data_IF_647658298140
#
_entry.id   IF_647658298140
#
_cell.length_a   1.000
_cell.length_b   1.000
_cell.length_c   1.000
_cell.angle_alpha   90.00
_cell.angle_beta   90.00
_cell.angle_gamma   90.00
#
_symmetry.space_group_name_H-M   'P 1'
#
loop_
_entity.id
_entity.type
_entity.pdbx_description
1 polymer ?
#
# COMPACT_ATOMS: atom_id res chain seq x y z
N UNK A 1 5.56 -3.66 72.34
CA UNK A 1 5.41 -2.97 71.24
C UNK A 1 3.59 -3.68 70.84
N UNK A 2 3.21 -2.50 70.00
CA UNK A 2 1.73 -2.75 69.97
C UNK A 2 1.31 -3.52 68.82
N UNK A 3 0.85 -4.81 68.95
CA UNK A 3 0.39 -5.78 68.14
C UNK A 3 -0.93 -5.41 66.69
N UNK A 4 -1.20 -4.16 67.26
CA UNK A 4 -2.51 -3.54 66.08
C UNK A 4 -1.78 -2.93 65.04
N UNK A 5 -0.09 -2.48 65.36
CA UNK A 5 0.51 -1.52 64.29
C UNK A 5 1.07 -2.60 63.32
N UNK A 6 0.97 -3.86 64.08
CA UNK A 6 1.85 -4.67 62.57
C UNK A 6 1.04 -5.25 61.56
N UNK A 7 -0.49 -4.66 61.42
CA UNK A 7 -1.29 -5.68 60.95
C UNK A 7 -1.73 -5.05 59.49
N UNK A 8 -1.41 -3.66 59.84
CA UNK A 8 -1.65 -2.11 58.85
C UNK A 8 -0.63 -2.18 57.77
N UNK A 9 0.68 -2.18 58.49
CA UNK A 9 1.75 -2.00 57.55
C UNK A 9 1.88 -3.30 56.61
N UNK A 10 1.22 -4.76 56.75
CA UNK A 10 1.10 -5.60 55.41
C UNK A 10 0.49 -5.25 54.54
N UNK A 11 -1.00 -4.53 55.00
CA UNK A 11 -1.51 -4.54 53.50
C UNK A 11 -1.43 -3.29 52.74
N UNK A 12 -0.60 -2.43 53.51
CA UNK A 12 -0.46 -1.16 52.16
C UNK A 12 0.80 -1.71 50.99
N UNK A 13 1.90 -2.77 51.60
CA UNK A 13 2.91 -3.52 50.66
C UNK A 13 2.89 -3.71 49.36
N UNK A 14 0.89 -4.34 48.88
CA UNK A 14 1.15 -5.88 48.57
C UNK A 14 0.34 -4.11 46.94
N UNK A 15 -0.44 -3.35 47.42
CA UNK A 15 -0.73 -2.37 46.45
C UNK A 15 0.55 -1.66 45.55
N UNK A 16 1.39 -1.66 45.94
CA UNK A 16 2.59 -0.98 45.34
C UNK A 16 3.60 -1.62 44.49
N UNK A 17 3.41 -3.03 44.51
CA UNK A 17 4.14 -4.54 43.36
C UNK A 17 3.55 -4.48 42.44
N UNK A 18 2.18 -3.75 42.02
CA UNK A 18 1.51 -4.61 40.85
C UNK A 18 1.76 -3.12 39.83
N UNK A 19 2.42 -2.28 39.81
CA UNK A 19 2.67 -1.27 38.93
C UNK A 19 4.04 -1.29 38.03
N UNK A 20 4.74 -2.61 37.92
CA UNK A 20 5.96 -2.69 37.28
C UNK A 20 6.14 -3.52 35.98
N UNK A 21 4.97 -4.26 36.09
CA UNK A 21 4.88 -5.44 34.31
C UNK A 21 4.48 -4.45 33.02
N UNK A 22 4.30 -3.29 32.64
CA UNK A 22 3.65 -2.62 31.87
C UNK A 22 5.32 -2.18 30.46
N UNK A 23 6.34 -2.44 31.30
CA UNK A 23 7.55 -2.44 29.58
C UNK A 23 8.18 -3.01 29.21
N UNK A 24 7.39 -3.98 28.59
CA UNK A 24 8.54 -5.20 28.15
C UNK A 24 9.55 -4.53 26.86
N UNK A 25 10.47 -4.56 27.27
CA UNK A 25 11.66 -4.22 25.82
C UNK A 25 10.99 -4.33 24.71
N UNK A 26 10.63 -3.22 24.00
CA UNK A 26 9.40 -3.55 22.55
C UNK A 26 10.73 -4.88 21.82
N UNK A 27 9.97 -5.71 21.05
CA UNK A 27 11.04 -6.37 20.02
C UNK A 27 11.85 -5.53 19.01
N UNK A 28 13.18 -6.05 18.97
CA UNK A 28 13.64 -5.77 17.64
C UNK A 28 13.16 -5.83 16.62
N UNK A 29 13.32 -4.25 15.86
CA UNK A 29 12.32 -4.33 15.07
C UNK A 29 13.19 -4.97 13.61
N UNK A 30 13.00 -5.42 12.50
CA UNK A 30 13.52 -6.26 11.61
C UNK A 30 14.77 -4.94 11.29
N UNK A 31 15.52 -5.49 10.63
CA UNK A 31 16.22 -4.55 9.90
C UNK A 31 16.15 -3.82 8.53
N UNK A 32 15.95 -3.07 7.71
CA UNK A 32 15.23 -2.61 6.57
C UNK A 32 16.74 -2.53 5.77
N UNK A 33 16.97 -3.21 4.57
CA UNK A 33 17.90 -3.46 4.10
C UNK A 33 17.22 -2.67 1.98
N UNK A 34 18.60 -2.49 1.46
CA UNK A 34 18.45 -2.53 0.02
C UNK A 34 17.32 -1.11 -0.15
N UNK A 35 17.37 -0.25 0.29
CA UNK A 35 16.37 1.04 0.23
C UNK A 35 17.25 2.15 -0.58
N UNK A 36 16.45 2.14 -1.94
CA UNK A 36 16.96 2.98 -3.53
C UNK A 36 16.80 4.29 -3.53
N UNK A 37 15.39 4.36 -3.38
CA UNK A 37 14.46 5.66 -3.54
C UNK A 37 14.34 5.99 -2.08
N UNK A 38 13.34 5.70 -1.60
CA UNK A 38 12.68 6.01 0.09
C UNK A 38 14.27 6.18 0.93
N UNK A 39 14.09 7.06 1.92
CA UNK A 39 15.09 8.06 2.70
C UNK A 39 15.67 6.33 3.39
N UNK A 40 17.06 5.85 3.45
CA UNK A 40 17.78 5.17 4.21
C UNK A 40 17.73 5.39 5.68
N UNK A 41 17.20 6.56 6.38
CA UNK A 41 17.10 6.54 7.83
C UNK A 41 15.61 6.34 8.44
N UNK A 42 14.51 5.46 7.67
CA UNK A 42 13.15 5.15 8.11
C UNK A 42 13.41 4.40 8.62
N UNK A 43 11.90 4.15 9.98
CA UNK A 43 12.08 2.77 11.21
C UNK A 43 11.17 1.56 9.86
N UNK A 44 11.21 0.24 10.26
CA UNK A 44 10.80 -0.61 10.01
C UNK A 44 9.20 -0.37 9.51
N UNK A 45 8.85 0.29 10.60
CA UNK A 45 7.04 0.61 10.61
C UNK A 45 7.03 1.36 10.01
N UNK A 46 7.70 2.63 8.99
CA UNK A 46 7.53 3.79 8.73
C UNK A 46 7.59 3.14 6.80
N UNK A 47 8.13 2.36 6.91
CA UNK A 47 8.46 1.59 5.51
C UNK A 47 6.94 0.38 5.52
N UNK A 48 6.92 0.35 6.17
CA UNK A 48 5.81 -1.12 6.58
C UNK A 48 4.38 -0.16 5.98
N UNK A 49 4.29 1.17 6.78
CA UNK A 49 3.04 2.06 6.18
C UNK A 49 2.98 2.72 4.77
N UNK A 50 4.16 2.53 4.25
CA UNK A 50 4.12 3.40 3.10
C UNK A 50 3.76 2.17 1.68
N UNK A 51 4.41 1.06 2.86
CA UNK A 51 4.11 -0.44 1.38
C UNK A 51 2.76 -0.69 1.64
N UNK A 52 1.84 -0.52 2.49
CA UNK A 52 0.32 -1.11 2.99
C UNK A 52 0.06 0.00 1.44
N UNK A 53 0.43 1.42 1.90
CA UNK A 53 -0.37 2.20 1.00
C UNK A 53 -0.20 1.93 -0.47
N UNK A 54 0.70 1.79 -0.59
CA UNK A 54 0.93 1.09 -2.39
C UNK A 54 0.35 0.05 -2.49
N UNK A 55 -0.01 -1.12 -1.60
CA UNK A 55 -0.73 -1.99 -1.92
C UNK A 55 -2.03 -2.19 -1.79
N UNK A 56 -2.42 -1.16 -1.18
CA UNK A 56 -4.24 -0.57 -1.67
C UNK A 56 -4.30 0.51 -2.36
N UNK A 57 -3.38 1.00 -3.05
CA UNK A 57 -3.21 1.83 -4.14
C UNK A 57 -2.99 0.95 -5.04
N UNK A 58 -2.65 -0.02 -5.43
CA UNK A 58 -2.36 -0.94 -6.50
C UNK A 58 -3.62 -2.42 -6.39
N UNK A 59 -4.18 -2.49 -5.01
CA UNK A 59 -5.35 -3.64 -5.36
C UNK A 59 -4.59 -4.86 -5.23
N UNK A 60 -3.28 -4.79 -4.42
CA UNK A 60 -2.37 -5.93 -4.52
C UNK A 60 -1.79 -6.34 -3.19
N UNK A 61 -1.34 -7.47 -3.17
CA UNK A 61 -0.44 -7.47 -1.80
C UNK A 61 1.02 -8.13 -2.39
N UNK A 62 1.22 -7.96 -0.65
CA UNK A 62 3.00 -7.88 -0.47
C UNK A 62 3.76 -8.79 -1.79
N UNK A 63 3.26 -9.82 -1.84
CA UNK A 63 3.77 -11.02 -2.96
C UNK A 63 3.96 -10.85 -3.87
N UNK A 64 3.01 -9.47 -4.77
CA UNK A 64 2.85 -9.07 -6.03
C UNK A 64 4.68 -8.07 -5.90
N UNK A 65 5.19 -7.47 -5.34
CA UNK A 65 6.10 -7.02 -5.15
C UNK A 65 7.42 -7.61 -4.70
N UNK A 66 7.04 -8.63 -3.35
CA UNK A 66 8.51 -9.27 -3.13
C UNK A 66 8.30 -10.61 -3.09
N UNK A 67 9.22 -11.23 -3.25
CA UNK A 67 9.60 -13.15 -3.03
C UNK A 67 9.94 -13.48 -1.90
N UNK A 68 9.68 -14.94 -1.30
CA UNK A 68 9.98 -15.53 -0.39
C UNK A 68 11.24 -15.93 -0.29
N UNK A 69 12.12 -16.10 0.50
CA UNK A 69 13.55 -16.21 0.38
C UNK A 69 13.44 -17.94 0.00
N UNK A 70 13.82 -18.73 -0.94
CA UNK A 70 13.80 -19.73 -1.38
C UNK A 70 14.51 -21.37 -0.22
N UNK A 71 15.22 -20.71 0.63
CA UNK A 71 15.54 -21.33 1.70
C UNK A 71 14.99 -21.72 3.17
N UNK A 72 14.96 -20.43 3.19
CA UNK A 72 14.02 -19.93 4.44
C UNK A 72 12.44 -20.13 4.61
N UNK A 73 12.05 -19.91 3.01
CA UNK A 73 10.51 -19.66 3.32
C UNK A 73 10.05 -18.65 3.75
N UNK A 74 10.43 -17.67 4.41
CA UNK A 74 9.99 -16.31 4.95
C UNK A 74 10.05 -15.19 3.43
N UNK A 75 9.55 -14.14 3.75
CA UNK A 75 9.42 -13.28 2.53
C UNK A 75 10.71 -12.59 2.79
N UNK A 76 11.37 -12.27 1.82
CA UNK A 76 12.69 -11.55 1.72
C UNK A 76 12.43 -10.09 1.26
N UNK A 77 12.23 -9.37 2.12
CA UNK A 77 12.09 -7.49 1.98
C UNK A 77 12.79 -7.11 0.59
N UNK A 78 14.27 -7.42 1.01
CA UNK A 78 15.30 -6.64 0.59
C UNK A 78 15.77 -7.22 -1.07
N UNK A 79 15.16 -8.15 -1.39
CA UNK A 79 15.43 -8.78 -2.77
C UNK A 79 14.62 -8.29 -3.50
N UNK A 80 15.64 -7.80 -4.70
CA UNK A 80 15.27 -7.45 -6.29
C UNK A 80 14.55 -8.62 -7.21
N UNK A 81 14.52 -9.67 -6.79
CA UNK A 81 14.53 -10.83 -7.91
C UNK A 81 12.83 -10.82 -8.72
N UNK A 82 11.69 -9.92 -7.98
CA UNK A 82 10.74 -9.34 -9.01
C UNK A 82 10.74 -8.41 -9.70
N UNK A 83 10.18 -8.21 -10.97
CA UNK A 83 10.51 -7.33 -12.00
C UNK A 83 9.82 -5.90 -11.24
N UNK A 84 8.61 -6.50 -10.68
CA UNK A 84 7.33 -5.14 -10.23
C UNK A 84 7.80 -4.52 -9.30
N UNK A 85 9.08 -4.83 -8.65
CA UNK A 85 9.80 -4.47 -7.62
C UNK A 85 10.79 -3.02 -7.78
N UNK A 86 11.36 -3.11 -9.04
CA UNK A 86 11.90 -2.39 -10.02
C UNK A 86 10.95 -1.41 -10.59
N UNK A 87 9.69 -1.99 -11.05
CA UNK A 87 8.43 -0.95 -11.65
C UNK A 87 8.16 -0.11 -10.48
N UNK A 88 8.23 -0.47 -9.56
CA UNK A 88 7.69 0.30 -8.31
C UNK A 88 8.31 0.99 -7.71
N UNK A 89 9.77 0.89 -7.95
CA UNK A 89 10.71 2.04 -7.27
C UNK A 89 10.73 3.09 -8.97
N UNK A 90 10.75 3.36 -10.31
CA UNK A 90 10.85 3.85 -11.30
C UNK A 90 9.47 4.49 -11.23
N UNK A 91 8.35 3.84 -11.02
CA UNK A 91 7.31 4.52 -10.96
C UNK A 91 7.05 5.89 -9.72
N UNK A 92 7.62 5.73 -8.32
CA UNK A 92 7.84 6.73 -6.93
C UNK A 92 8.76 7.64 -7.18
N UNK A 93 9.96 7.02 -8.07
CA UNK A 93 10.56 8.14 -8.64
C UNK A 93 10.00 9.40 -9.44
N UNK A 94 8.90 8.62 -10.24
CA UNK A 94 8.25 9.86 -11.74
C UNK A 94 7.46 10.40 -10.77
N UNK A 95 6.57 9.70 -9.73
CA UNK A 95 5.35 9.98 -9.22
C UNK A 95 6.23 11.94 -8.08
N UNK A 96 7.30 12.11 -7.51
CA UNK A 96 8.20 11.90 -6.54
C UNK A 96 8.35 13.50 -7.83
N UNK A 97 8.48 13.05 -8.91
CA UNK A 97 9.14 14.41 -9.98
C UNK A 97 7.84 15.23 -10.24
N UNK A 98 6.98 14.11 -10.50
CA UNK A 98 5.30 15.49 -10.86
C UNK A 98 5.61 15.91 -9.76
N UNK A 99 5.21 15.62 -8.35
CA UNK A 99 4.82 16.38 -7.30
C UNK A 99 5.63 17.35 -6.77
N UNK A 100 6.99 17.10 -7.01
CA UNK A 100 8.16 18.50 -6.84
C UNK A 100 7.74 19.15 -8.05
N UNK A 101 7.80 19.17 -8.88
CA UNK A 101 7.76 20.03 -10.62
C UNK A 101 6.52 20.86 -10.61
N UNK A 102 5.25 20.15 -10.73
CA UNK A 102 4.12 20.77 -11.00
C UNK A 102 3.23 21.10 -9.52
N UNK A 103 3.19 20.11 -8.38
CA UNK A 103 2.57 20.41 -7.24
C UNK A 103 3.33 21.24 -6.33
N UNK A 104 4.40 21.47 -6.56
CA UNK A 104 5.31 22.07 -5.36
C UNK A 104 5.74 21.26 -4.25
N UNK A 105 5.44 19.98 -3.96
CA UNK A 105 5.64 19.23 -2.96
C UNK A 105 6.71 19.47 -2.40
N UNK A 106 7.00 19.78 -0.99
CA UNK A 106 7.99 19.15 -0.69
C UNK A 106 8.17 18.00 0.33
N UNK A 107 9.74 17.72 0.85
CA UNK A 107 9.62 16.33 1.92
C UNK A 107 9.54 16.89 2.82
N UNK A 108 8.82 16.01 3.94
CA UNK A 108 8.37 15.91 5.21
C UNK A 108 10.01 15.97 5.71
N UNK A 109 9.68 15.91 7.46
CA UNK A 109 11.07 15.54 8.15
C UNK A 109 11.02 14.24 8.11
N UNK A 110 10.96 13.33 7.24
CA UNK A 110 11.29 12.02 7.39
C UNK A 110 12.24 12.12 5.78
N UNK A 111 12.27 12.91 4.77
CA UNK A 111 12.45 12.88 3.63
C UNK A 111 11.72 12.34 2.41
N UNK A 112 10.03 11.99 2.81
CA UNK A 112 9.11 11.42 1.82
C UNK A 112 8.82 13.03 1.39
N UNK A 113 8.19 12.33 0.27
CA UNK A 113 7.36 13.47 -0.25
C UNK A 113 5.90 13.55 0.20
N UNK A 114 5.78 14.82 0.29
CA UNK A 114 4.14 14.93 1.22
C UNK A 114 3.10 14.69 0.13
N UNK A 115 2.41 14.26 0.62
CA UNK A 115 0.79 13.85 -0.12
C UNK A 115 0.12 14.95 -0.78
N UNK A 116 1.02 15.87 -1.64
CA UNK A 116 -0.05 16.93 -2.13
C UNK A 116 0.53 16.88 -3.99
N UNK A 117 -0.39 16.86 -4.70
CA UNK A 117 -0.48 16.26 -6.29
C UNK A 117 -1.09 14.85 -6.36
N UNK A 118 0.11 13.99 -7.31
CA UNK A 118 -0.61 12.48 -7.73
C UNK A 118 -0.07 11.61 -6.63
N UNK A 119 -0.38 10.59 -6.61
CA UNK A 119 -0.45 9.16 -5.86
C UNK A 119 -0.58 8.19 -6.55
N UNK A 120 0.23 7.13 -6.09
CA UNK A 120 0.02 5.60 -6.60
C UNK A 120 -1.75 5.50 -7.13
N UNK A 121 -2.68 5.71 -6.43
CA UNK A 121 -4.14 5.54 -6.75
C UNK A 121 -4.46 6.55 -7.44
N UNK A 122 -3.94 7.71 -8.14
CA UNK A 122 -4.57 8.10 -9.32
C UNK A 122 -4.53 7.67 -10.38
N UNK A 123 -3.39 7.37 -10.59
CA UNK A 123 -3.78 6.19 -11.82
C UNK A 123 -4.47 4.81 -11.41
N UNK A 124 -3.78 4.08 -10.69
CA UNK A 124 -3.56 2.68 -10.33
C UNK A 124 -5.36 2.54 -9.84
N UNK A 125 -5.95 3.46 -9.15
CA UNK A 125 -7.13 2.84 -8.60
C UNK A 125 -7.45 1.50 -8.38
N UNK A 126 -6.72 0.87 -7.70
CA UNK A 126 -6.94 -0.44 -6.95
C UNK A 126 -6.27 -1.51 -8.14
N UNK A 127 -5.86 -1.16 -9.97
CA UNK A 127 -5.67 -2.26 -10.71
C UNK A 127 -4.55 -1.59 -10.45
N UNK A 128 -3.50 -3.30 -10.80
CA UNK A 128 -1.83 -3.15 -10.50
C UNK A 128 -1.47 -2.68 -12.13
N UNK A 129 -2.04 -2.27 -13.19
CA UNK A 129 -1.83 -2.32 -14.57
C UNK A 129 -2.73 -1.59 -15.02
N UNK A 130 -2.65 -0.67 -14.86
CA UNK A 130 -3.97 0.86 -15.61
C UNK A 130 -3.77 0.73 -17.02
N UNK A 131 -4.92 0.43 -17.18
CA UNK A 131 -5.02 0.58 -18.79
C UNK A 131 -5.42 1.99 -18.80
N UNK A 132 -4.65 1.83 -20.53
CA UNK A 132 -4.82 3.44 -21.04
C UNK A 132 -5.84 3.33 -22.29
N UNK A 133 -7.83 4.06 -21.39
CA UNK A 133 -8.42 4.21 -22.06
C UNK A 133 -8.85 5.47 -22.53
N UNK A 134 -8.80 5.71 -23.92
CA UNK A 134 -9.08 7.07 -24.44
C UNK A 134 -10.30 7.43 -24.51
N UNK A 135 -9.79 8.52 -24.10
CA UNK A 135 -10.94 9.63 -23.05
C UNK A 135 -12.31 9.25 -24.52
N UNK A 136 -13.62 9.47 -24.40
CA UNK A 136 -14.70 9.19 -25.02
C UNK A 136 -15.00 10.39 -25.73
N UNK A 137 -15.23 10.02 -27.15
CA UNK A 137 -15.81 10.72 -27.85
C UNK A 137 -16.52 11.40 -27.76
N UNK A 138 -17.15 12.74 -27.26
CA UNK A 138 -18.74 13.19 -27.03
C UNK A 138 -19.32 12.78 -28.16
N UNK A 139 -20.69 12.85 -28.14
CA UNK A 139 -21.38 12.68 -29.11
C UNK A 139 -21.23 14.20 -29.96
N UNK A 140 -20.84 13.95 -31.41
CA UNK A 140 -21.02 15.10 -32.30
C UNK A 140 -22.86 15.59 -32.43
N UNK A 141 -23.35 16.40 -32.18
CA UNK A 141 -24.35 16.39 -32.27
C UNK A 141 -24.46 17.41 -33.94
N UNK A 142 -25.27 16.31 -34.58
CA UNK A 142 -25.87 16.82 -35.86
C UNK A 142 -25.28 17.01 -37.02
N UNK A 143 -24.32 15.42 -37.28
CA UNK A 143 -23.88 15.25 -39.06
C UNK A 143 -25.16 14.07 -39.25
N UNK A 144 -25.60 14.22 -40.38
CA UNK A 144 -26.84 13.38 -41.15
C UNK A 144 -26.34 11.83 -40.61
N UNK A 145 -26.83 11.16 -39.61
CA UNK A 145 -26.83 9.98 -39.73
C UNK A 145 -26.79 9.35 -40.81
N UNK A 146 -25.28 8.30 -41.47
CA UNK A 146 -25.24 7.51 -42.68
C UNK A 146 -26.14 6.54 -42.15
N UNK A 147 -27.32 6.10 -43.15
CA UNK A 147 -28.58 5.04 -42.86
C UNK A 147 -27.63 3.81 -42.85
N UNK A 148 -26.98 2.83 -42.12
CA UNK A 148 -26.92 1.33 -41.80
C UNK A 148 -27.36 0.69 -43.49
N UNK A 149 -26.33 0.35 -44.25
CA UNK A 149 -26.52 -0.68 -45.33
C UNK A 149 -27.46 -1.16 -45.15
N UNK A 150 -28.54 -1.34 -45.71
CA UNK A 150 -29.89 -2.10 -45.93
C UNK A 150 -29.03 -3.42 -46.58
N UNK A 151 -28.88 -4.39 -45.39
CA UNK A 151 -28.68 -5.88 -45.41
C UNK A 151 -27.83 -6.78 -44.43
N UNK A 152 -27.38 -5.51 -43.23
CA UNK A 152 -26.91 -6.67 -42.28
C UNK A 152 -27.55 -7.04 -40.77
N UNK A 153 -27.94 -8.60 -41.56
CA UNK A 153 -28.91 -9.36 -40.33
C UNK A 153 -28.57 -9.32 -39.28
N UNK A 154 -29.15 -9.13 -38.38
CA UNK A 154 -28.60 -9.69 -36.71
C UNK A 154 -27.97 -10.83 -36.34
N UNK A 155 -26.73 -11.06 -36.35
CA UNK A 155 -26.20 -11.71 -35.96
C UNK A 155 -26.77 -11.91 -34.16
N UNK A 156 -26.80 -13.24 -34.35
CA UNK A 156 -27.28 -13.34 -32.69
C UNK A 156 -26.42 -12.83 -31.56
N UNK A 157 -26.86 -12.65 -30.16
CA UNK A 157 -26.52 -12.23 -29.19
C UNK A 157 -25.71 -13.77 -28.82
N UNK A 158 -24.27 -13.34 -28.06
CA UNK A 158 -24.05 -14.65 -27.55
C UNK A 158 -24.27 -15.02 -25.85
N UNK A 159 -24.73 -16.04 -25.67
CA UNK A 159 -24.91 -16.24 -24.34
C UNK A 159 -23.96 -15.38 -22.97
N UNK A 160 -24.64 -14.98 -22.66
CA UNK A 160 -24.16 -14.14 -21.29
C UNK A 160 -23.02 -15.59 -20.31
N UNK A 161 -21.66 -15.51 -20.29
CA UNK A 161 -20.92 -15.94 -19.23
C UNK A 161 -21.78 -15.44 -18.07
N UNK A 162 -21.81 -16.40 -16.94
CA UNK A 162 -22.16 -16.08 -15.57
C UNK A 162 -21.20 -15.48 -14.72
N UNK A 163 -21.32 -14.53 -13.69
CA UNK A 163 -19.99 -14.28 -13.17
C UNK A 163 -19.10 -15.39 -12.68
N UNK A 164 -17.69 -15.49 -12.21
CA UNK A 164 -17.02 -16.02 -10.87
C UNK A 164 -17.45 -15.55 -9.71
N UNK A 165 -17.93 -17.38 -8.83
CA UNK A 165 -17.88 -16.96 -7.85
C UNK A 165 -16.96 -17.00 -6.76
N UNK A 166 -17.35 -16.15 -5.83
CA UNK A 166 -17.12 -16.13 -4.58
C UNK A 166 -16.37 -17.28 -3.78
N UNK A 167 -15.21 -17.76 -4.06
CA UNK A 167 -14.52 -18.92 -3.18
C UNK A 167 -14.55 -18.43 -1.86
N UNK A 168 -14.41 -18.97 -0.88
CA UNK A 168 -13.69 -18.63 0.41
C UNK A 168 -12.45 -19.72 0.48
#
# INVERSE_FOLDING_TARGET
>A
MNKKLLATLSLSSVVVFTAFTAMQPGRPEPKITNLKVLPKNLTFRQVDHIMDEWSHALGVRCNFCHSPNPETKKMDWASDAKPEKHAAREMFKMMNSINKKYFKAEKDSLGVMMTTGVNCYSCHRGNPHPEVVSAPVPPRNGGPQAAPPAGATPAGTPPATPPPGNGR
#
